data_IF_906569838868
#
_entry.id   IF_906569838868
#
_cell.length_a   1.000
_cell.length_b   1.000
_cell.length_c   1.000
_cell.angle_alpha   90.00
_cell.angle_beta   90.00
_cell.angle_gamma   90.00
#
_symmetry.space_group_name_H-M   'P 1'
#
loop_
_entity.id
_entity.type
_entity.pdbx_description
1 polymer ?
#
# COMPACT_ATOMS: atom_id res chain seq x y z
N UNK A 1 -26.28 1.18 5.47
CA UNK A 1 -26.21 0.64 5.64
C UNK A 1 -25.50 0.20 5.46
N UNK A 2 -25.22 0.50 5.52
CA UNK A 2 -24.67 -0.08 5.28
C UNK A 2 -23.83 -0.41 4.99
N UNK A 3 -23.50 -0.31 4.87
CA UNK A 3 -23.01 -0.70 4.70
C UNK A 3 -21.75 -1.24 4.21
N UNK A 4 -21.68 -1.65 4.31
CA UNK A 4 -21.00 -2.00 4.27
C UNK A 4 -20.13 -2.37 3.88
N UNK A 5 -19.73 -2.98 4.00
CA UNK A 5 -18.98 -3.21 4.03
C UNK A 5 -18.11 -4.06 3.42
N UNK A 6 -18.01 -4.15 3.51
CA UNK A 6 -17.47 -4.59 3.89
C UNK A 6 -16.02 -5.21 2.75
N UNK A 7 -16.13 -4.78 2.15
CA UNK A 7 -14.94 -5.47 1.45
C UNK A 7 -13.69 -4.87 2.02
N UNK A 8 -13.65 -5.76 2.91
CA UNK A 8 -12.29 -5.38 3.06
C UNK A 8 -10.83 -5.24 2.46
N UNK A 9 -10.66 -4.64 1.90
CA UNK A 9 -9.46 -4.59 1.34
C UNK A 9 -9.40 -4.30 0.04
N UNK A 10 -8.75 -4.07 -0.44
CA UNK A 10 -8.89 -4.23 -1.97
C UNK A 10 -9.01 -2.50 -2.04
N UNK A 11 -9.09 -3.00 -4.04
CA UNK A 11 -9.06 -1.73 -4.27
C UNK A 11 -10.27 -0.64 -4.01
N UNK A 12 -11.22 -1.67 -3.46
CA UNK A 12 -12.45 -0.77 -3.09
C UNK A 12 -12.15 0.04 -1.82
N UNK A 13 -11.56 0.47 -1.27
CA UNK A 13 -11.38 0.71 0.09
C UNK A 13 -11.47 2.00 -0.18
N UNK A 14 -12.16 3.14 0.05
CA UNK A 14 -12.25 4.30 -0.07
C UNK A 14 -11.09 5.32 0.68
N UNK A 15 -10.41 4.40 1.69
CA UNK A 15 -9.09 4.84 1.93
C UNK A 15 -8.20 5.18 1.89
N UNK A 16 -8.14 4.03 0.71
CA UNK A 16 -6.93 3.72 0.16
C UNK A 16 -6.79 4.76 -0.96
N UNK A 17 -6.27 6.13 -0.92
CA UNK A 17 -6.31 6.90 -2.02
C UNK A 17 -4.82 7.11 -2.67
N UNK A 18 -4.85 7.76 -3.70
CA UNK A 18 -3.51 8.08 -4.55
C UNK A 18 -3.30 9.17 -3.11
N UNK A 19 -3.58 10.13 -2.45
CA UNK A 19 -3.62 10.85 -1.38
C UNK A 19 -2.95 9.95 -0.21
N UNK A 20 -3.24 9.13 0.20
CA UNK A 20 -2.86 7.85 1.11
C UNK A 20 -1.34 7.43 0.64
N UNK A 21 -1.19 7.22 -0.82
CA UNK A 21 -0.07 6.64 -1.02
C UNK A 21 0.68 7.52 -0.99
N UNK A 22 0.48 9.20 -1.54
CA UNK A 22 1.79 10.01 -1.97
C UNK A 22 2.35 10.35 -0.20
N UNK A 23 1.23 10.52 0.93
CA UNK A 23 1.99 10.36 1.84
C UNK A 23 2.98 9.27 2.41
N UNK A 24 2.52 8.10 2.10
CA UNK A 24 3.31 6.69 2.52
C UNK A 24 4.47 7.15 2.01
N UNK A 25 4.71 7.53 1.02
CA UNK A 25 5.78 7.35 0.21
C UNK A 25 6.93 8.71 0.65
N UNK A 26 6.29 9.71 0.86
CA UNK A 26 7.05 10.84 1.61
C UNK A 26 7.43 10.54 2.74
N UNK A 27 6.92 9.77 3.56
CA UNK A 27 7.58 9.39 5.33
C UNK A 27 8.52 8.73 4.73
N UNK A 28 8.71 7.23 3.96
CA UNK A 28 9.70 7.05 3.33
C UNK A 28 10.92 7.73 3.18
N UNK A 29 10.60 8.49 2.24
CA UNK A 29 11.78 9.61 1.45
C UNK A 29 12.51 10.16 2.58
N UNK A 30 11.15 10.43 3.79
CA UNK A 30 11.84 11.56 4.74
C UNK A 30 12.73 10.87 5.32
N UNK A 31 12.79 9.44 5.60
CA UNK A 31 13.70 8.26 6.52
C UNK A 31 14.76 7.83 5.63
N UNK A 32 14.98 8.41 4.46
CA UNK A 32 16.02 8.10 3.29
C UNK A 32 16.03 7.09 2.32
N UNK A 33 14.59 6.30 2.27
CA UNK A 33 14.56 5.37 1.21
C UNK A 33 14.51 6.14 0.23
N UNK A 34 14.55 5.88 -1.02
CA UNK A 34 14.02 6.11 -2.36
C UNK A 34 14.21 5.22 -3.51
N UNK A 35 13.20 5.70 -3.99
CA UNK A 35 13.31 4.62 -5.41
C UNK A 35 14.15 4.94 -6.40
N UNK A 36 14.18 3.52 -7.05
CA UNK A 36 15.11 3.45 -8.26
C UNK A 36 15.36 4.85 -9.19
N UNK A 37 16.80 4.77 -9.41
CA UNK A 37 16.50 5.79 -10.22
C UNK A 37 16.50 5.76 -12.00
N UNK A 38 16.06 4.52 -12.17
CA UNK A 38 15.67 4.23 -13.55
C UNK A 38 14.36 4.11 -13.89
N UNK A 39 13.82 5.20 -14.64
CA UNK A 39 12.33 5.19 -14.71
C UNK A 39 11.91 3.79 -14.94
N UNK A 40 12.09 2.42 -15.84
CA UNK A 40 11.00 1.60 -15.59
C UNK A 40 11.18 1.24 -14.35
N UNK A 41 11.86 0.69 -13.74
CA UNK A 41 12.42 -0.01 -12.10
C UNK A 41 11.92 0.83 -11.57
N UNK A 42 11.65 2.59 -11.66
CA UNK A 42 10.53 3.25 -10.48
C UNK A 42 9.44 2.80 -10.53
N UNK A 43 8.73 2.98 -11.80
CA UNK A 43 7.27 2.43 -12.22
C UNK A 43 7.38 1.15 -11.50
N UNK A 44 8.08 -0.15 -11.54
CA UNK A 44 7.80 -1.28 -11.04
C UNK A 44 7.26 -1.21 -9.59
N UNK A 45 8.40 -0.48 -8.93
CA UNK A 45 8.67 -0.28 -7.37
C UNK A 45 7.60 0.33 -7.05
N UNK A 46 6.69 1.76 -7.50
CA UNK A 46 5.74 1.94 -7.07
C UNK A 46 4.44 0.74 -6.94
N UNK A 47 4.37 0.08 -8.19
CA UNK A 47 3.29 -0.84 -8.53
C UNK A 47 3.16 -2.14 -7.49
N UNK A 48 4.85 -2.13 -6.93
CA UNK A 48 4.79 -3.07 -5.95
C UNK A 48 4.95 -2.77 -4.71
N UNK A 49 5.02 -1.03 -4.46
CA UNK A 49 4.67 -0.85 -3.00
C UNK A 49 3.13 -0.71 -2.79
N UNK A 50 2.51 -0.32 -4.16
CA UNK A 50 1.04 0.22 -3.44
C UNK A 50 0.56 -1.58 -3.02
N UNK A 51 0.81 -2.34 -3.56
CA UNK A 51 0.02 -3.87 -3.86
C UNK A 51 0.66 -4.55 -2.58
N UNK A 52 2.17 -4.16 -1.56
CA UNK A 52 2.41 -4.44 -0.35
C UNK A 52 1.90 -3.78 0.82
N UNK A 53 1.59 -2.28 -0.39
CA UNK A 53 0.89 -1.36 1.49
C UNK A 53 -0.22 -1.66 1.43
N UNK A 54 -1.49 -2.05 0.37
CA UNK A 54 -2.30 -2.79 0.51
C UNK A 54 -2.59 -3.97 2.06
N UNK A 55 -1.54 -5.04 1.50
CA UNK A 55 -1.28 -5.93 2.34
C UNK A 55 -1.23 -5.44 3.95
N UNK A 56 -0.47 -3.96 3.89
CA UNK A 56 0.06 -3.62 5.48
C UNK A 56 -1.16 -3.27 6.19
N UNK A 57 -2.24 -2.53 5.22
CA UNK A 57 -3.30 -1.98 6.03
C UNK A 57 -3.90 -2.76 6.55
N UNK A 58 -4.39 -4.00 5.73
CA UNK A 58 -4.84 -5.33 5.82
C UNK A 58 -4.46 -5.88 7.59
N UNK A 59 -3.42 -6.08 7.69
CA UNK A 59 -2.85 -6.71 8.50
C UNK A 59 -2.61 -5.56 10.06
N UNK A 60 -2.38 -4.38 9.60
CA UNK A 60 -2.65 -3.36 10.73
C UNK A 60 -3.95 -3.20 11.22
N UNK A 61 -5.03 -3.82 10.69
CA UNK A 61 -5.99 -3.47 10.90
C UNK A 61 -6.99 -4.88 11.61
N UNK A 62 -5.83 -5.72 11.97
CA UNK A 62 -6.43 -6.89 12.24
C UNK A 62 -6.45 -8.22 11.33
N UNK A 63 -6.10 -7.89 10.03
CA UNK A 63 -6.08 -8.92 9.11
C UNK A 63 -5.19 -10.09 9.43
N UNK A 64 -5.24 -11.43 8.78
CA UNK A 64 -4.41 -12.03 8.79
C UNK A 64 -2.91 -11.62 8.20
N UNK A 65 -1.81 -12.39 8.72
CA UNK A 65 -0.73 -11.82 8.32
C UNK A 65 -0.37 -13.29 7.42
N UNK A 66 -0.06 -13.05 5.74
CA UNK A 66 0.54 -13.79 5.11
C UNK A 66 1.63 -13.68 4.74
N UNK A 67 2.62 -14.72 5.19
CA UNK A 67 4.14 -14.63 4.50
C UNK A 67 4.24 -14.47 2.91
N UNK A 68 4.79 -14.29 2.67
CA UNK A 68 5.28 -14.44 1.68
C UNK A 68 5.39 -15.37 0.55
N UNK A 69 6.00 -16.10 1.22
CA UNK A 69 6.86 -17.28 0.57
C UNK A 69 6.70 -18.18 1.52
N UNK A 70 5.72 -18.42 1.77
CA UNK A 70 5.87 -19.43 2.97
C UNK A 70 5.36 -20.24 2.44
#
# INVERSE_FOLDING_TARGET
MACSPASPAGPEDPRFTAGFIVDVFAVLEAHGYRLPADEAEADRARGGAVGALSRVVRVFEGGPWEAPDA
#
